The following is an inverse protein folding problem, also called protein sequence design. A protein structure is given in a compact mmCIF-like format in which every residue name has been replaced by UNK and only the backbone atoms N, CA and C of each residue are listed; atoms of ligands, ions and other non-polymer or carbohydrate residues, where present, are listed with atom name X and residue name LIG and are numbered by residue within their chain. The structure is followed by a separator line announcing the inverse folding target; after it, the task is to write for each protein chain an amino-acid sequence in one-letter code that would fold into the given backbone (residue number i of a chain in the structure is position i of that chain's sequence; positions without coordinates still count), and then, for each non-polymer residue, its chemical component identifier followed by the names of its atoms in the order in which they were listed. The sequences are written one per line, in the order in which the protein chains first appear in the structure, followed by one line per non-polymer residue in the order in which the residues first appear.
data_IF_627913141055
#
_entry.id   IF_627913141055
#
_cell.length_a   1.000
_cell.length_b   1.000
_cell.length_c   1.000
_cell.angle_alpha   90.00
_cell.angle_beta   90.00
_cell.angle_gamma   90.00
#
_symmetry.space_group_name_H-M   'P 1'
#
loop_
_entity.id
_entity.type
_entity.pdbx_description
1 polymer ?
#
# COMPACT_ATOMS: atom_id res chain seq x y z
N UNK A 1 -10.45 -12.13 -17.00
CA UNK A 1 -9.35 -11.73 -17.61
C UNK A 1 -9.55 -9.95 -17.59
N UNK A 2 -8.59 -9.53 -17.51
CA UNK A 2 -8.53 -7.71 -17.83
C UNK A 2 -8.15 -8.02 -18.89
N UNK A 3 -9.16 -6.03 -19.17
CA UNK A 3 -9.16 -5.62 -20.97
C UNK A 3 -7.78 -5.85 -21.29
N UNK A 4 -6.95 -5.30 -20.74
CA UNK A 4 -5.24 -5.41 -21.01
C UNK A 4 -4.86 -6.59 -21.53
N UNK A 5 -4.77 -7.56 -20.82
CA UNK A 5 -4.79 -9.21 -20.90
C UNK A 5 -5.23 -9.60 -21.81
N UNK A 6 -6.62 -8.75 -22.72
CA UNK A 6 -7.19 -9.52 -23.79
C UNK A 6 -6.33 -9.06 -24.70
N UNK A 7 -6.45 -7.26 -25.35
CA UNK A 7 -5.63 -6.56 -26.14
C UNK A 7 -4.53 -6.83 -26.60
N UNK A 8 -3.77 -8.22 -27.17
CA UNK A 8 -3.11 -8.79 -28.05
C UNK A 8 -2.56 -8.29 -29.50
N UNK A 9 -1.15 -8.43 -29.62
CA UNK A 9 -1.07 -8.31 -31.00
C UNK A 9 -0.50 -6.76 -31.47
N UNK A 10 0.29 -6.35 -32.40
CA UNK A 10 0.49 -5.42 -32.82
C UNK A 10 -0.14 -4.18 -33.17
N UNK A 11 -1.37 -4.31 -33.65
CA UNK A 11 -2.40 -3.67 -34.04
C UNK A 11 -3.34 -3.22 -32.58
N UNK A 12 -3.49 -3.66 -31.45
CA UNK A 12 -3.96 -3.20 -30.24
C UNK A 12 -2.79 -2.60 -28.81
N UNK A 13 -1.44 -2.12 -29.41
CA UNK A 13 -0.73 -1.80 -29.15
C UNK A 13 -0.85 -0.57 -28.25
N UNK A 14 -1.55 0.28 -28.95
CA UNK A 14 -1.91 1.89 -28.47
C UNK A 14 -2.68 1.82 -27.44
N UNK A 15 -3.83 0.94 -27.89
CA UNK A 15 -5.27 0.95 -27.05
C UNK A 15 -4.55 0.32 -25.29
N UNK A 16 -3.19 -0.25 -25.51
CA UNK A 16 -2.90 -1.11 -24.35
C UNK A 16 -2.14 -0.12 -23.39
N UNK A 17 -1.30 0.70 -24.40
CA UNK A 17 -0.73 1.61 -23.78
C UNK A 17 -1.75 2.93 -23.01
N UNK A 18 -2.65 3.22 -23.61
CA UNK A 18 -4.08 4.10 -23.16
C UNK A 18 -4.24 3.03 -21.54
N UNK A 19 -4.70 1.91 -21.75
CA UNK A 19 -5.11 1.32 -20.76
C UNK A 19 -4.45 1.36 -19.43
N UNK A 20 -3.04 1.47 -20.18
CA UNK A 20 -2.11 0.93 -19.13
C UNK A 20 -2.03 2.49 -18.02
N UNK A 21 -1.71 3.37 -18.82
CA UNK A 21 -1.90 5.02 -18.20
C UNK A 21 -2.63 5.01 -17.67
N UNK A 22 -4.24 4.70 -17.68
CA UNK A 22 -4.94 5.13 -17.18
C UNK A 22 -5.29 4.19 -16.11
N UNK A 23 -4.25 2.67 -15.84
CA UNK A 23 -4.64 2.39 -14.31
C UNK A 23 -3.30 2.69 -13.78
N UNK A 24 -2.35 3.30 -14.54
CA UNK A 24 -1.38 4.05 -13.49
C UNK A 24 -1.82 5.28 -12.81
N UNK A 25 -2.58 6.10 -13.15
CA UNK A 25 -3.02 7.18 -12.65
C UNK A 25 -4.09 6.64 -11.44
N UNK A 26 -4.84 5.59 -11.74
CA UNK A 26 -5.45 5.03 -10.31
C UNK A 26 -4.96 4.94 -9.12
N UNK A 27 -3.45 3.80 -9.99
CA UNK A 27 -2.62 3.64 -8.80
C UNK A 27 -1.74 4.61 -7.65
N UNK A 28 -1.50 5.90 -8.92
CA UNK A 28 -1.17 7.18 -8.39
C UNK A 28 -2.12 7.82 -6.98
N UNK A 29 -3.15 7.76 -7.28
CA UNK A 29 -4.00 8.28 -6.44
C UNK A 29 -4.51 7.50 -5.51
N UNK A 30 -4.06 5.70 -5.21
CA UNK A 30 -4.39 5.23 -4.30
C UNK A 30 -3.23 5.36 -3.58
N UNK A 31 -2.41 5.44 -4.10
CA UNK A 31 -0.94 5.70 -3.44
C UNK A 31 -0.80 7.22 -2.62
N UNK A 32 -1.08 7.87 -3.40
CA UNK A 32 -1.44 9.47 -2.56
C UNK A 32 -2.56 9.42 -1.42
N UNK A 33 -4.25 8.86 -1.38
CA UNK A 33 -4.40 8.58 -0.76
C UNK A 33 -3.81 8.05 1.01
N UNK A 34 -3.80 6.78 0.27
CA UNK A 34 -3.04 6.08 1.59
C UNK A 34 -1.44 7.18 2.08
N UNK A 35 -0.61 7.72 1.44
CA UNK A 35 0.07 8.27 1.91
C UNK A 35 -0.15 9.27 2.76
N UNK A 36 -1.24 10.08 2.38
CA UNK A 36 -1.56 11.38 2.75
C UNK A 36 -2.70 10.65 4.60
N UNK A 37 -3.06 9.58 4.55
CA UNK A 37 -3.77 8.58 5.47
C UNK A 37 -2.69 8.49 6.87
N UNK A 38 -1.30 8.18 6.07
CA UNK A 38 -0.39 7.37 6.98
C UNK A 38 0.31 8.72 7.95
N UNK A 39 0.22 9.83 6.97
CA UNK A 39 0.52 10.91 7.77
C UNK A 39 -0.29 11.52 8.66
N UNK A 40 -1.66 11.67 8.65
CA UNK A 40 -2.68 12.62 9.49
C UNK A 40 -2.78 11.34 10.74
N UNK A 41 -2.79 9.58 10.45
CA UNK A 41 -2.83 8.79 11.25
C UNK A 41 -1.37 8.41 12.68
N UNK A 42 -0.32 8.80 11.40
CA UNK A 42 1.10 8.70 12.69
C UNK A 42 1.33 10.17 13.45
N UNK A 43 0.48 11.62 12.79
CA UNK A 43 0.35 12.57 13.80
C UNK A 43 -0.64 12.78 14.58
N UNK A 44 -1.56 12.09 14.52
CA UNK A 44 -2.66 11.85 15.49
C UNK A 44 -2.19 10.86 16.35
N UNK A 45 -1.71 9.69 16.32
CA UNK A 45 -1.08 8.76 17.16
C UNK A 45 0.34 9.54 18.15
N UNK A 46 1.13 10.57 17.68
CA UNK A 46 2.21 10.70 18.09
C UNK A 46 2.19 12.12 18.98
N UNK A 47 0.72 12.82 18.87
CA UNK A 47 0.31 13.84 19.25
C UNK A 47 -0.71 13.39 20.46
N UNK A 48 -1.61 12.34 20.38
CA UNK A 48 -1.73 11.97 21.90
C UNK A 48 -1.48 10.99 22.84
N UNK A 49 -0.49 10.05 22.29
CA UNK A 49 -0.16 8.90 22.83
C UNK A 49 1.48 8.98 23.00
N UNK A 50 1.85 9.25 24.00
CA UNK A 50 3.43 8.88 24.99
C UNK A 50 3.96 7.36 23.83
N UNK A 51 3.26 6.39 23.91
CA UNK A 51 4.27 5.12 24.17
C UNK A 51 2.96 4.50 23.12
N UNK A 52 3.50 3.98 21.98
CA UNK A 52 2.40 3.53 21.01
C UNK A 52 3.62 1.62 20.30
N UNK A 53 1.84 0.72 20.68
CA UNK A 53 2.90 -0.45 20.41
C UNK A 53 2.40 -0.69 18.71
N UNK A 54 3.30 -0.81 17.89
CA UNK A 54 2.89 -1.46 16.64
C UNK A 54 3.13 -2.89 16.57
N UNK A 55 2.74 -3.57 15.88
CA UNK A 55 2.72 -5.59 15.80
C UNK A 55 3.81 -5.61 14.81
N UNK A 56 4.41 -6.78 15.02
CA UNK A 56 5.32 -7.06 14.00
C UNK A 56 4.61 -7.53 12.92
N UNK A 57 4.52 -6.84 11.53
CA UNK A 57 3.56 -7.15 10.82
C UNK A 57 4.80 -7.62 9.54
N UNK A 58 5.15 -9.24 9.05
CA UNK A 58 5.71 -9.64 7.95
C UNK A 58 5.31 -9.88 7.23
N UNK A 59 4.59 -8.75 6.56
CA UNK A 59 3.98 -8.45 5.22
C UNK A 59 4.11 -9.38 4.22
N UNK A 60 5.71 -9.76 3.92
CA UNK A 60 6.13 -10.16 3.11
C UNK A 60 6.12 -11.56 3.12
N UNK A 61 6.26 -12.47 4.35
CA UNK A 61 5.60 -13.84 4.70
C UNK A 61 4.48 -13.63 4.59
N UNK A 62 3.79 -13.14 4.70
CA UNK A 62 2.15 -13.07 5.48
C UNK A 62 1.46 -13.42 3.58
N UNK A 63 1.87 -12.80 2.93
CA UNK A 63 1.86 -12.43 1.28
C UNK A 63 2.07 -13.42 0.36
N UNK A 64 3.05 -14.22 1.15
CA UNK A 64 3.97 -14.87 -0.18
C UNK A 64 2.67 -16.10 -0.80
N UNK A 65 2.85 -16.01 -2.08
CA UNK A 65 1.52 -17.06 -2.70
C UNK A 65 1.88 -18.67 -2.75
N UNK A 66 1.16 -19.89 -2.25
CA UNK A 66 1.80 -21.12 -1.77
C UNK A 66 1.61 -21.38 -0.53
N UNK A 67 1.89 -20.23 0.19
CA UNK A 67 2.27 -21.09 1.53
C UNK A 67 1.44 -19.87 2.60
N UNK A 68 0.65 -18.94 1.97
CA UNK A 68 -0.66 -18.41 2.99
C UNK A 68 -1.39 -18.78 3.03
N UNK A 69 -2.32 -18.72 3.90
CA UNK A 69 -3.47 -19.10 4.88
C UNK A 69 -4.84 -18.06 4.34
N UNK A 70 -4.08 -16.84 4.64
CA UNK A 70 -4.93 -15.86 3.99
C UNK A 70 -5.65 -15.73 2.84
N UNK A 71 -6.85 -15.18 2.64
CA UNK A 71 -7.42 -14.94 1.27
C UNK A 71 -7.01 -13.81 0.63
N UNK A 72 -7.03 -13.99 -0.76
CA UNK A 72 -6.22 -13.35 -2.20
C UNK A 72 -7.10 -11.59 -2.00
N UNK A 73 -7.92 -11.59 -1.36
CA UNK A 73 -8.55 -10.16 -1.31
C UNK A 73 -7.84 -9.62 0.42
N UNK A 74 -7.71 -10.19 0.81
CA UNK A 74 -6.99 -9.79 2.14
C UNK A 74 -5.21 -9.74 2.06
N UNK A 75 -4.66 -10.35 1.44
CA UNK A 75 -3.66 -10.49 1.15
C UNK A 75 -3.54 -8.98 0.36
N UNK A 76 -4.12 -9.07 -0.86
CA UNK A 76 -3.92 -7.60 -1.87
C UNK A 76 -4.28 -6.34 -0.88
N UNK A 77 -5.31 -6.46 -0.16
CA UNK A 77 -5.27 -5.17 0.98
C UNK A 77 -3.88 -4.64 1.37
N UNK A 78 -3.42 -6.27 2.55
CA UNK A 78 -2.25 -5.45 3.13
C UNK A 78 -1.14 -4.78 2.17
N UNK A 79 -0.78 -5.53 1.07
CA UNK A 79 -0.05 -4.60 0.15
C UNK A 79 -0.74 -3.53 -0.53
N UNK A 80 -1.62 -3.16 -0.45
CA UNK A 80 -2.50 -1.69 -0.85
C UNK A 80 -1.87 -1.00 0.05
N UNK A 81 -2.42 -1.23 1.60
CA UNK A 81 -2.21 -0.51 2.51
C UNK A 81 -0.60 0.45 3.20
N UNK A 82 0.31 -0.73 2.38
CA UNK A 82 1.79 -0.60 2.50
C UNK A 82 2.12 -0.39 3.96
N UNK A 83 1.77 -1.65 4.75
CA UNK A 83 1.96 -1.65 6.45
C UNK A 83 3.38 -1.19 6.85
N UNK A 84 4.13 -1.46 6.07
CA UNK A 84 5.91 -1.50 6.22
C UNK A 84 6.03 0.24 6.28
N UNK A 85 5.55 0.88 4.92
CA UNK A 85 5.49 2.45 4.76
C UNK A 85 5.19 2.75 5.96
N UNK A 86 3.49 2.58 6.41
CA UNK A 86 3.12 2.92 7.60
C UNK A 86 4.22 3.52 8.98
N UNK A 87 5.11 1.94 9.13
CA UNK A 87 5.51 1.87 10.22
C UNK A 87 7.05 2.78 10.42
N UNK A 88 7.60 2.88 9.06
CA UNK A 88 8.66 3.89 9.07
C UNK A 88 8.34 5.20 9.00
N UNK A 89 7.18 5.71 8.58
CA UNK A 89 6.11 6.81 8.49
C UNK A 89 6.48 7.58 10.31
N UNK A 90 5.57 6.18 10.95
CA UNK A 90 5.15 6.61 12.34
C UNK A 90 6.57 6.09 13.19
N UNK A 91 7.59 5.84 12.80
CA UNK A 91 9.06 5.80 13.54
C UNK A 91 9.67 7.41 13.01
N UNK A 92 9.63 7.54 11.80
CA UNK A 92 10.01 9.23 11.84
C UNK A 92 9.30 10.05 13.14
N UNK A 93 7.95 9.91 12.44
CA UNK A 93 7.03 10.67 13.63
C UNK A 93 7.41 10.92 15.45
N UNK A 94 7.38 9.57 15.50
CA UNK A 94 7.54 9.63 16.74
C UNK A 94 8.94 10.02 17.40
N UNK A 95 9.80 9.71 16.80
CA UNK A 95 11.20 10.32 16.79
C UNK A 95 10.88 12.21 16.83
N UNK A 96 10.31 13.05 16.03
CA UNK A 96 10.35 14.36 16.25
C UNK A 96 9.31 14.81 17.59
N UNK A 97 8.24 14.04 18.21
CA UNK A 97 7.72 13.73 19.24
C UNK A 97 8.17 13.48 20.32
N UNK A 98 9.61 12.77 20.45
CA UNK A 98 9.55 12.22 21.25
C UNK A 98 9.02 11.15 22.38
N UNK A 99 8.06 10.48 21.26
CA UNK A 99 7.69 9.35 21.79
C UNK A 99 8.20 8.14 21.70
N UNK A 100 8.17 6.84 22.45
CA UNK A 100 8.28 5.41 22.28
C UNK A 100 7.54 4.54 21.88
#
# INVERSE_FOLDING_TARGET
MSRIGLSKGRQLKWLRHCLRKAAQKIRVKIRDLVSELHKKAANYLCSKYKVIFLPTFEVKNMVKRGKRRLSTKTARKMVTWSHYRFKQTLKHQAAKYGCV
#
